data_IF_114325827196
#
_entry.id   IF_114325827196
#
_cell.length_a   1.000
_cell.length_b   1.000
_cell.length_c   1.000
_cell.angle_alpha   90.00
_cell.angle_beta   90.00
_cell.angle_gamma   90.00
#
_symmetry.space_group_name_H-M   'P 1'
#
loop_
_entity.id
_entity.type
_entity.pdbx_description
1 polymer ?
#
# COMPACT_ATOMS: atom_id res chain seq x y z
N UNK A 1 -0.21 -24.48 17.28
CA UNK A 1 0.90 -24.29 18.70
C UNK A 1 2.29 -23.44 17.87
N UNK A 2 2.08 -22.53 17.52
CA UNK A 2 3.16 -21.96 16.89
C UNK A 2 4.03 -21.29 18.10
N UNK A 3 5.40 -21.81 18.30
CA UNK A 3 6.03 -22.19 19.13
C UNK A 3 7.03 -20.68 18.71
N UNK A 4 6.77 -19.70 18.49
CA UNK A 4 7.98 -18.66 18.56
C UNK A 4 7.93 -17.50 19.59
N UNK A 5 7.18 -17.59 20.86
CA UNK A 5 7.35 -16.24 21.83
C UNK A 5 7.15 -17.36 23.15
N UNK A 6 7.51 -16.81 24.25
CA UNK A 6 7.28 -17.54 25.89
C UNK A 6 6.38 -16.35 26.03
N UNK A 7 5.16 -17.32 25.76
CA UNK A 7 3.27 -17.00 26.52
C UNK A 7 3.71 -16.53 27.84
N UNK A 8 4.61 -15.61 29.04
CA UNK A 8 4.76 -16.40 30.04
C UNK A 8 3.67 -14.92 30.57
N UNK A 9 3.37 -13.90 30.09
CA UNK A 9 2.64 -13.08 30.56
C UNK A 9 1.39 -13.14 30.21
N UNK A 10 0.54 -13.69 29.16
CA UNK A 10 -1.08 -14.22 29.12
C UNK A 10 -1.85 -14.93 29.95
N UNK A 11 -2.90 -14.49 29.89
CA UNK A 11 -3.94 -15.42 30.35
C UNK A 11 -4.19 -16.45 30.02
N UNK A 12 -4.53 -17.89 30.48
CA UNK A 12 -4.92 -18.79 29.39
C UNK A 12 -6.20 -18.81 30.00
N UNK A 13 -6.95 -19.55 29.10
CA UNK A 13 -8.73 -19.80 29.05
C UNK A 13 -8.59 -21.48 29.07
N UNK A 14 -9.48 -22.19 29.74
CA UNK A 14 -10.26 -23.37 29.61
C UNK A 14 -11.43 -23.06 28.94
N UNK A 15 -11.76 -23.71 27.88
CA UNK A 15 -13.50 -23.26 26.88
C UNK A 15 -14.21 -24.84 26.90
N UNK A 16 -15.30 -24.46 27.00
CA UNK A 16 -16.28 -25.80 26.91
C UNK A 16 -17.03 -25.05 25.86
N UNK A 17 -17.60 -25.18 25.14
CA UNK A 17 -19.05 -24.68 23.82
C UNK A 17 -19.22 -23.71 23.76
N UNK A 18 -17.63 -23.29 23.68
CA UNK A 18 -17.56 -21.58 23.24
C UNK A 18 -17.45 -20.94 24.62
N UNK A 19 -17.44 -21.07 25.60
CA UNK A 19 -17.62 -20.35 27.02
C UNK A 19 -16.15 -20.67 27.63
N UNK A 20 -16.03 -19.48 28.08
CA UNK A 20 -14.45 -19.65 29.43
C UNK A 20 -15.53 -20.22 30.58
N UNK A 21 -14.71 -21.28 30.97
CA UNK A 21 -15.06 -21.70 32.52
C UNK A 21 -14.12 -21.74 33.41
N UNK A 22 -12.65 -21.14 32.94
CA UNK A 22 -11.28 -21.08 33.59
C UNK A 22 -10.20 -19.85 33.42
N UNK A 23 -9.96 -18.97 33.92
CA UNK A 23 -9.06 -17.84 33.60
C UNK A 23 -8.40 -17.64 34.35
N UNK A 24 -6.70 -18.02 34.07
CA UNK A 24 -5.42 -17.67 35.21
C UNK A 24 -4.90 -17.67 34.09
N UNK A 25 -3.66 -16.90 34.81
CA UNK A 25 -2.15 -16.56 33.54
C UNK A 25 -1.31 -17.88 34.04
N UNK A 26 -1.39 -18.57 35.33
CA UNK A 26 -1.12 -19.90 35.46
C UNK A 26 -1.75 -21.30 35.14
N UNK A 27 -2.62 -21.35 34.20
CA UNK A 27 -3.28 -22.52 33.71
C UNK A 27 -2.64 -23.70 33.47
N UNK A 28 -2.36 -24.88 34.11
CA UNK A 28 -1.46 -26.04 33.74
C UNK A 28 -2.12 -26.75 32.50
N UNK A 29 -3.24 -26.69 32.19
CA UNK A 29 -3.88 -27.26 31.03
C UNK A 29 -5.53 -25.89 30.64
N UNK A 30 -4.75 -25.67 29.03
CA UNK A 30 -5.52 -24.55 28.36
C UNK A 30 -5.84 -24.67 26.99
N UNK A 31 -6.74 -24.46 26.86
CA UNK A 31 -7.33 -24.45 25.01
C UNK A 31 -7.00 -23.15 24.29
N UNK A 32 -7.24 -21.69 24.94
CA UNK A 32 -6.91 -20.83 24.37
C UNK A 32 -5.61 -19.91 25.36
N UNK A 33 -5.08 -18.62 24.70
CA UNK A 33 -4.52 -18.04 24.86
C UNK A 33 -5.03 -16.64 24.97
N UNK A 34 -5.51 -15.78 25.89
CA UNK A 34 -6.01 -14.24 25.70
C UNK A 34 -5.17 -13.56 24.78
N UNK A 35 -5.92 -12.65 24.07
CA UNK A 35 -5.51 -11.52 23.20
C UNK A 35 -5.43 -9.94 23.89
N UNK A 36 -5.85 -10.02 25.15
CA UNK A 36 -6.40 -8.71 25.85
C UNK A 36 -7.34 -7.90 24.85
N UNK A 37 -8.16 -8.06 24.08
CA UNK A 37 -9.20 -7.49 23.31
C UNK A 37 -10.61 -8.23 23.64
N UNK A 38 -11.41 -7.18 24.55
CA UNK A 38 -12.75 -8.04 25.04
C UNK A 38 -13.79 -7.17 24.46
N UNK A 39 -15.38 -7.60 24.46
CA UNK A 39 -16.53 -7.17 24.25
C UNK A 39 -17.01 -7.21 25.62
N UNK A 40 -16.94 -6.27 26.07
CA UNK A 40 -17.77 -6.08 27.40
C UNK A 40 -19.31 -5.56 27.67
N UNK A 41 -19.91 -5.77 28.48
CA UNK A 41 -21.10 -5.10 28.81
C UNK A 41 -21.36 -4.72 30.01
N UNK A 42 -22.10 -4.25 30.65
CA UNK A 42 -21.81 -3.44 31.68
C UNK A 42 -22.33 -4.65 33.15
N UNK A 43 -22.74 -6.02 32.32
CA UNK A 43 -22.47 -7.25 33.09
C UNK A 43 -20.84 -7.48 33.75
N UNK A 44 -20.21 -6.95 33.70
CA UNK A 44 -18.75 -7.35 33.91
C UNK A 44 -18.33 -6.17 35.09
N UNK A 45 -18.68 -5.15 35.31
CA UNK A 45 -18.51 -4.13 36.52
C UNK A 45 -19.53 -5.16 37.78
N UNK A 46 -20.28 -6.14 37.08
CA UNK A 46 -20.75 -6.78 38.56
C UNK A 46 -19.51 -7.63 39.20
N UNK A 47 -19.27 -8.43 37.75
CA UNK A 47 -17.74 -9.29 38.14
C UNK A 47 -16.91 -8.41 38.63
N UNK A 48 -16.36 -7.64 38.42
CA UNK A 48 -15.46 -6.86 39.02
C UNK A 48 -15.66 -6.34 40.64
N UNK A 49 -16.60 -6.27 40.87
CA UNK A 49 -17.30 -5.83 42.09
C UNK A 49 -17.35 -6.93 43.18
N UNK A 50 -17.66 -8.30 42.47
CA UNK A 50 -17.44 -9.08 43.39
C UNK A 50 -16.04 -9.44 43.28
N UNK A 51 -15.41 -9.39 42.44
CA UNK A 51 -13.78 -10.06 42.59
C UNK A 51 -12.78 -9.02 43.87
N UNK A 52 -13.37 -7.83 43.79
CA UNK A 52 -12.71 -6.61 44.35
C UNK A 52 -13.71 -7.12 45.87
N UNK A 53 -14.40 -7.04 46.27
CA UNK A 53 -14.75 -7.77 47.67
C UNK A 53 -14.07 -8.98 48.18
N UNK A 54 -13.60 -10.10 47.33
CA UNK A 54 -12.24 -10.79 47.54
C UNK A 54 -11.12 -9.92 47.70
N UNK A 55 -10.87 -8.62 47.12
CA UNK A 55 -9.58 -8.33 47.33
C UNK A 55 -8.63 -8.56 45.75
N UNK A 56 -9.44 -8.78 44.86
CA UNK A 56 -8.66 -8.97 43.30
C UNK A 56 -9.34 -8.32 42.78
N UNK A 57 -7.93 -7.10 41.76
CA UNK A 57 -8.49 -6.03 41.12
C UNK A 57 -8.10 -6.08 40.02
N UNK A 58 -7.95 -7.06 39.25
CA UNK A 58 -7.49 -7.41 37.44
C UNK A 58 -8.48 -7.54 37.34
N UNK A 59 -8.51 -6.90 35.76
CA UNK A 59 -9.91 -7.62 34.96
C UNK A 59 -10.12 -8.98 34.46
N UNK A 60 -9.02 -9.85 34.67
CA UNK A 60 -9.14 -11.12 34.07
C UNK A 60 -10.14 -11.65 36.03
N UNK A 61 -9.84 -10.71 36.96
CA UNK A 61 -10.89 -11.96 37.59
C UNK A 61 -12.11 -11.22 37.80
N UNK A 62 -12.62 -10.26 37.43
CA UNK A 62 -13.64 -9.83 37.19
C UNK A 62 -14.39 -10.63 36.19
N UNK A 63 -13.37 -11.24 34.81
CA UNK A 63 -13.79 -12.14 34.06
C UNK A 63 -13.85 -13.10 34.82
N UNK A 64 -13.38 -13.66 35.60
CA UNK A 64 -13.14 -15.18 36.13
C UNK A 64 -14.69 -15.40 36.75
N UNK A 65 -15.24 -14.27 37.51
CA UNK A 65 -16.43 -14.34 38.41
C UNK A 65 -17.47 -14.95 37.11
N UNK A 66 -17.66 -13.93 35.86
CA UNK A 66 -18.45 -14.28 34.69
C UNK A 66 -18.37 -15.93 34.05
N UNK A 67 -17.11 -15.97 34.07
CA UNK A 67 -16.76 -17.22 33.55
C UNK A 67 -17.14 -18.19 34.48
N UNK A 68 -17.30 -18.51 35.93
CA UNK A 68 -17.88 -19.08 36.78
C UNK A 68 -19.37 -19.01 36.53
N UNK A 69 -20.08 -17.98 36.34
CA UNK A 69 -21.39 -18.15 35.84
C UNK A 69 -21.81 -18.51 34.27
N UNK A 70 -20.81 -18.58 33.78
CA UNK A 70 -21.45 -19.18 32.40
C UNK A 70 -21.36 -17.97 31.34
N UNK A 71 -21.49 -16.90 31.60
CA UNK A 71 -21.47 -15.57 30.98
C UNK A 71 -20.32 -15.20 30.07
N UNK A 72 -19.40 -15.39 30.72
CA UNK A 72 -17.89 -15.36 29.49
C UNK A 72 -17.83 -16.10 28.39
N UNK A 73 -18.11 -15.66 26.96
CA UNK A 73 -17.97 -16.27 25.67
C UNK A 73 -16.38 -15.98 25.25
N UNK A 74 -15.91 -17.09 23.91
CA UNK A 74 -14.91 -16.95 23.59
C UNK A 74 -15.56 -16.80 21.71
N UNK A 75 -14.54 -15.66 21.21
CA UNK A 75 -14.36 -15.53 19.78
C UNK A 75 -13.16 -16.37 19.19
N UNK A 76 -13.23 -17.12 18.13
CA UNK A 76 -11.65 -17.83 17.98
C UNK A 76 -11.20 -16.55 16.57
N UNK A 77 -10.06 -16.28 17.20
CA UNK A 77 -9.25 -15.49 16.18
C UNK A 77 -7.92 -15.60 15.27
N UNK A 78 -8.19 -17.63 15.73
CA UNK A 78 -6.95 -17.85 15.16
C UNK A 78 -6.84 -17.93 13.70
N UNK A 79 -5.74 -17.82 13.32
CA UNK A 79 -5.06 -17.10 11.62
C UNK A 79 -5.51 -15.94 11.72
N UNK A 80 -5.69 -14.83 12.79
CA UNK A 80 -5.33 -13.53 12.56
C UNK A 80 -4.20 -13.10 13.55
N UNK A 81 -3.41 -11.70 12.39
CA UNK A 81 -2.18 -11.51 12.64
C UNK A 81 -2.39 -10.74 14.23
N UNK A 82 -1.87 -11.30 15.50
CA UNK A 82 -1.74 -10.70 16.89
C UNK A 82 -0.36 -10.88 17.68
N UNK A 83 -0.19 -9.95 17.78
CA UNK A 83 1.06 -9.21 18.42
C UNK A 83 0.86 -8.75 19.96
N UNK A 84 1.85 -9.22 21.07
CA UNK A 84 1.84 -8.72 22.76
C UNK A 84 2.69 -7.69 22.12
N UNK A 85 2.74 -6.70 23.08
CA UNK A 85 4.22 -5.37 22.64
C UNK A 85 4.23 -4.71 24.26
N UNK A 86 4.80 -5.54 25.36
CA UNK A 86 5.19 -5.60 26.40
C UNK A 86 6.77 -5.02 26.26
N UNK A 87 7.27 -5.56 25.59
CA UNK A 87 9.23 -5.04 25.46
C UNK A 87 9.21 -4.12 24.07
N UNK A 88 10.41 -4.06 24.66
CA UNK A 88 11.02 -3.13 23.01
C UNK A 88 11.33 -3.97 22.31
N UNK A 89 11.86 -5.12 22.57
CA UNK A 89 11.80 -5.98 21.32
C UNK A 89 10.73 -6.36 20.45
N UNK A 90 9.77 -6.76 21.07
CA UNK A 90 8.28 -6.89 20.91
C UNK A 90 7.71 -5.47 19.85
N UNK A 91 7.90 -4.87 20.23
CA UNK A 91 7.55 -3.69 19.51
C UNK A 91 8.79 -3.21 18.33
N UNK A 92 9.80 -3.39 18.45
CA UNK A 92 10.33 -3.66 16.83
C UNK A 92 10.37 -4.74 16.15
N UNK A 93 9.57 -6.21 16.16
CA UNK A 93 8.69 -6.90 15.74
C UNK A 93 7.47 -6.29 15.32
N UNK A 94 6.57 -5.92 16.28
CA UNK A 94 5.43 -5.13 15.56
C UNK A 94 5.50 -4.45 14.35
N UNK A 95 6.77 -3.60 14.83
CA UNK A 95 7.14 -2.40 13.50
C UNK A 95 7.45 -2.67 12.04
N UNK A 96 8.14 -4.18 12.50
CA UNK A 96 8.67 -5.27 11.01
C UNK A 96 7.44 -5.88 10.05
N UNK A 97 6.55 -6.69 11.25
CA UNK A 97 4.92 -6.99 10.69
C UNK A 97 4.33 -6.18 9.86
N UNK A 98 4.02 -4.89 10.69
CA UNK A 98 3.27 -3.87 10.09
C UNK A 98 4.03 -3.32 8.83
N UNK A 99 5.01 -3.51 8.84
CA UNK A 99 5.74 -2.33 7.84
C UNK A 99 5.51 -4.00 6.43
N UNK A 100 5.98 -5.11 6.83
CA UNK A 100 5.89 -6.14 5.75
C UNK A 100 4.19 -6.69 5.52
N UNK A 101 3.38 -6.22 5.90
CA UNK A 101 1.87 -6.49 5.89
C UNK A 101 1.36 -5.47 4.66
N UNK A 102 1.49 -4.39 5.69
CA UNK A 102 1.12 -3.12 4.45
C UNK A 102 1.85 -2.63 3.54
N UNK A 103 3.27 -3.46 3.03
CA UNK A 103 3.89 -3.32 1.77
C UNK A 103 3.53 -4.30 0.80
N UNK A 104 2.49 -4.74 0.56
CA UNK A 104 2.19 -5.74 -0.43
C UNK A 104 0.50 -4.94 -0.82
N UNK A 105 0.69 -3.91 -1.61
CA UNK A 105 -0.50 -3.84 -2.47
C UNK A 105 -0.48 -5.06 -3.71
N UNK A 106 -1.97 -5.95 -3.61
CA UNK A 106 -2.19 -6.71 -4.45
C UNK A 106 -1.83 -6.61 -5.83
N UNK A 107 -1.24 -5.51 -6.10
CA UNK A 107 -1.87 -4.87 -7.55
C UNK A 107 -0.27 -3.76 -7.83
N UNK A 108 0.96 -4.08 -6.97
CA UNK A 108 2.42 -3.27 -7.46
C UNK A 108 2.62 -4.06 -9.10
N UNK A 109 3.44 -2.99 -10.04
CA UNK A 109 3.86 -3.08 -11.06
C UNK A 109 5.63 -4.16 -10.85
N UNK A 110 6.15 -4.24 -11.91
CA UNK A 110 7.10 -5.08 -11.56
C UNK A 110 8.00 -4.16 -11.21
N UNK A 111 8.43 -2.96 -11.53
CA UNK A 111 8.98 -2.16 -10.80
C UNK A 111 9.00 -1.58 -9.75
N UNK A 112 8.09 -1.46 -9.42
CA UNK A 112 7.46 -1.00 -8.49
C UNK A 112 8.20 -1.88 -7.19
N UNK A 113 7.83 -3.37 -7.57
CA UNK A 113 7.87 -4.32 -6.29
C UNK A 113 9.26 -4.65 -6.07
N UNK A 114 10.53 -4.48 -7.28
CA UNK A 114 11.87 -4.49 -6.66
C UNK A 114 12.74 -3.60 -6.59
N UNK A 115 12.09 -2.62 -7.34
CA UNK A 115 13.27 -0.78 -7.21
C UNK A 115 12.47 -0.08 -6.33
N UNK A 116 11.19 0.53 -6.38
CA UNK A 116 10.72 1.65 -5.99
C UNK A 116 10.31 1.25 -4.39
N UNK A 117 9.44 -0.33 -3.71
CA UNK A 117 9.22 -0.68 -2.62
C UNK A 117 10.27 -0.89 -1.78
N UNK A 118 11.10 -1.58 -2.01
CA UNK A 118 12.65 -1.41 -1.31
C UNK A 118 13.03 0.00 -0.78
N UNK A 119 12.93 1.15 -1.39
CA UNK A 119 13.35 2.41 -0.72
C UNK A 119 12.46 3.09 -0.54
N UNK A 120 11.60 3.13 -0.74
CA UNK A 120 9.86 3.67 -0.14
C UNK A 120 9.67 3.34 1.39
N UNK A 121 9.36 1.64 1.70
CA UNK A 121 9.43 0.87 2.60
C UNK A 121 11.05 1.77 3.85
N UNK A 122 11.89 1.97 3.06
CA UNK A 122 13.04 2.24 4.05
C UNK A 122 12.75 4.08 4.42
N UNK A 123 12.00 4.09 3.39
CA UNK A 123 11.78 6.07 3.88
C UNK A 123 10.68 6.25 4.35
N UNK A 124 9.86 5.56 4.87
CA UNK A 124 8.36 5.26 5.17
C UNK A 124 8.83 5.42 6.78
N UNK A 125 9.81 4.29 7.15
CA UNK A 125 10.20 4.05 8.67
C UNK A 125 10.52 5.69 9.26
N UNK A 126 10.71 6.17 8.40
CA UNK A 126 11.39 7.58 9.15
C UNK A 126 10.26 8.84 8.69
N UNK A 127 9.60 8.63 7.88
CA UNK A 127 8.43 9.45 7.51
C UNK A 127 7.32 9.00 8.21
N UNK A 128 6.86 8.02 8.65
CA UNK A 128 6.04 7.74 9.74
C UNK A 128 6.16 8.17 11.52
N UNK A 129 7.02 8.66 11.44
CA UNK A 129 7.17 9.64 13.16
C UNK A 129 7.43 10.99 12.83
N UNK A 130 7.01 11.36 11.70
CA UNK A 130 7.14 12.94 11.29
C UNK A 130 5.84 13.23 11.42
N UNK A 131 5.10 14.52 11.71
CA UNK A 131 4.20 15.09 11.06
C UNK A 131 3.65 14.67 9.66
N UNK A 132 4.44 14.59 8.94
CA UNK A 132 3.80 14.64 7.32
C UNK A 132 2.52 13.82 7.03
N UNK A 133 1.46 13.86 6.45
CA UNK A 133 0.35 13.59 5.87
C UNK A 133 1.06 13.20 4.33
N UNK A 134 -0.37 11.89 4.13
CA UNK A 134 -0.05 11.45 2.51
C UNK A 134 -0.43 12.38 1.23
N UNK A 135 -1.15 13.41 1.97
CA UNK A 135 -1.62 14.16 0.56
C UNK A 135 -0.14 15.15 0.55
N UNK A 136 0.38 15.54 1.43
CA UNK A 136 1.79 16.30 1.41
C UNK A 136 2.44 15.71 0.38
N UNK A 137 2.94 14.29 0.87
CA UNK A 137 3.96 13.50 0.26
C UNK A 137 3.06 13.35 -1.50
N UNK A 138 2.46 13.19 -2.05
CA UNK A 138 1.44 13.05 -2.91
C UNK A 138 1.73 14.30 -3.64
N UNK A 139 1.58 15.50 -3.18
CA UNK A 139 2.09 16.74 -3.90
C UNK A 139 3.69 17.07 -3.72
N UNK A 140 4.41 16.74 -2.69
CA UNK A 140 5.67 16.97 -2.47
C UNK A 140 6.44 15.71 -4.04
N UNK A 141 5.72 14.32 -4.30
CA UNK A 141 6.25 14.12 -5.62
C UNK A 141 5.45 14.47 -6.70
N UNK A 142 4.47 15.06 -6.92
CA UNK A 142 4.27 15.66 -8.00
C UNK A 142 5.25 17.19 -8.17
N UNK A 143 5.29 17.66 -7.07
CA UNK A 143 6.16 18.85 -7.29
C UNK A 143 7.50 18.52 -8.01
N UNK A 144 8.29 17.46 -7.48
CA UNK A 144 9.73 16.99 -8.16
C UNK A 144 9.47 16.09 -9.36
N UNK A 145 8.10 15.86 -9.77
CA UNK A 145 7.79 15.42 -11.10
C UNK A 145 8.06 16.44 -12.23
N UNK A 146 7.81 17.66 -11.60
CA UNK A 146 7.65 19.47 -11.99
C UNK A 146 8.58 19.29 -12.46
N UNK A 147 9.50 19.35 -11.90
CA UNK A 147 11.07 20.13 -11.59
C UNK A 147 11.67 18.68 -12.58
N UNK A 148 11.56 17.57 -12.56
CA UNK A 148 12.02 16.56 -13.46
C UNK A 148 11.88 17.01 -15.04
N UNK A 149 10.65 17.65 -14.99
CA UNK A 149 10.19 17.91 -16.09
C UNK A 149 10.45 18.69 -17.01
N UNK A 150 10.66 19.88 -15.91
CA UNK A 150 11.40 20.95 -16.38
C UNK A 150 13.43 20.94 -16.71
N UNK A 151 13.94 19.99 -15.97
CA UNK A 151 14.95 19.61 -16.33
C UNK A 151 15.54 18.49 -17.78
N UNK A 152 14.74 17.93 -17.71
CA UNK A 152 14.25 17.59 -19.14
C UNK A 152 14.08 18.07 -20.17
N UNK A 153 13.51 19.21 -20.10
CA UNK A 153 12.81 20.45 -21.16
C UNK A 153 14.43 21.73 -21.78
N UNK A 154 15.28 21.56 -20.26
CA UNK A 154 16.37 21.98 -20.81
C UNK A 154 17.42 21.49 -21.82
N UNK A 155 17.98 22.38 -22.78
CA UNK A 155 19.28 21.72 -23.70
C UNK A 155 20.38 20.21 -23.05
N UNK A 156 20.63 19.55 -23.37
CA UNK A 156 22.15 18.70 -23.39
C UNK A 156 21.93 17.28 -22.06
N UNK A 157 22.46 16.70 -22.69
CA UNK A 157 22.23 15.21 -22.03
C UNK A 157 22.17 15.08 -20.68
N UNK A 158 23.45 16.09 -19.61
CA UNK A 158 22.99 16.56 -18.48
C UNK A 158 21.73 16.48 -17.68
N UNK A 159 21.22 17.20 -18.68
CA UNK A 159 19.33 17.69 -17.56
C UNK A 159 18.99 16.42 -18.11
N UNK A 160 18.56 16.24 -18.91
CA UNK A 160 17.80 15.58 -19.74
C UNK A 160 17.92 14.00 -17.99
N UNK A 161 19.09 13.77 -18.67
CA UNK A 161 19.71 12.37 -17.69
C UNK A 161 19.52 12.95 -16.52
N UNK A 162 19.68 13.98 -15.36
CA UNK A 162 19.61 14.44 -14.27
C UNK A 162 18.05 13.91 -14.04
N UNK A 163 16.67 15.29 -14.79
CA UNK A 163 15.80 14.93 -15.31
C UNK A 163 15.44 13.54 -15.14
N UNK A 164 15.49 12.51 -15.64
CA UNK A 164 15.24 10.74 -15.66
C UNK A 164 15.02 10.05 -14.27
N UNK A 165 16.52 10.63 -13.64
CA UNK A 165 16.92 10.11 -13.10
C UNK A 165 15.47 10.50 -10.97
N UNK A 166 15.22 12.52 -11.56
CA UNK A 166 14.78 12.83 -10.16
C UNK A 166 13.12 12.41 -10.81
N UNK A 167 12.63 11.84 -11.83
CA UNK A 167 11.36 11.54 -12.08
C UNK A 167 11.22 10.28 -11.39
N UNK A 168 12.37 9.26 -11.34
CA UNK A 168 12.34 8.08 -10.95
C UNK A 168 12.58 7.88 -9.50
N UNK A 169 13.43 8.92 -8.40
CA UNK A 169 12.99 9.55 -7.23
C UNK A 169 11.98 9.90 -6.63
N UNK A 170 11.35 10.52 -7.41
CA UNK A 170 9.48 11.46 -7.12
C UNK A 170 8.56 10.08 -7.42
N UNK A 171 9.11 9.05 -8.21
CA UNK A 171 7.92 7.80 -8.18
C UNK A 171 8.04 7.09 -6.91
N UNK A 172 8.96 6.81 -6.73
CA UNK A 172 9.72 6.03 -5.33
C UNK A 172 8.80 7.04 -4.23
N UNK A 173 9.48 8.12 -4.00
CA UNK A 173 8.68 9.16 -2.94
C UNK A 173 6.83 8.77 -2.83
N UNK A 174 6.24 8.74 -4.20
CA UNK A 174 4.25 8.73 -4.36
C UNK A 174 4.51 7.20 -3.33
N UNK A 175 5.21 6.54 -3.53
CA UNK A 175 4.75 5.34 -3.31
C UNK A 175 4.63 5.14 -1.90
N UNK A 176 5.21 6.32 -1.16
CA UNK A 176 5.33 6.22 0.13
C UNK A 176 4.45 6.95 0.99
N UNK A 177 3.25 7.74 0.22
CA UNK A 177 1.86 8.63 0.71
C UNK A 177 1.38 7.27 0.90
N UNK A 178 0.58 6.33 0.33
CA UNK A 178 0.17 5.00 0.67
C UNK A 178 0.42 4.09 1.70
N UNK A 179 1.96 4.36 1.33
CA UNK A 179 2.55 3.42 2.81
C UNK A 179 1.77 4.01 4.24
N UNK A 180 2.46 5.65 4.08
CA UNK A 180 1.91 5.94 4.88
C UNK A 180 0.55 5.84 5.70
N UNK A 181 -0.31 6.83 4.81
CA UNK A 181 -1.49 6.66 4.74
C UNK A 181 -2.31 5.04 5.82
N UNK A 182 -1.60 4.13 5.19
CA UNK A 182 -1.67 2.69 5.90
C UNK A 182 -1.58 2.42 6.74
N UNK A 183 0.02 2.96 7.44
CA UNK A 183 0.79 2.73 8.90
C UNK A 183 -0.11 3.60 9.85
N UNK A 184 -0.29 4.94 9.49
CA UNK A 184 -1.00 5.78 10.05
C UNK A 184 -2.46 5.85 10.29
N UNK A 185 -3.44 4.82 9.45
CA UNK A 185 -4.55 4.42 9.55
C UNK A 185 -5.81 5.60 9.38
N UNK A 186 -4.88 6.69 8.20
CA UNK A 186 -5.44 7.66 7.69
C UNK A 186 -5.51 7.29 6.36
N UNK A 187 -5.99 6.46 5.63
CA UNK A 187 -6.91 6.10 4.78
C UNK A 187 -8.02 6.88 3.98
N UNK A 188 -7.95 7.64 3.32
CA UNK A 188 -9.36 8.52 2.95
C UNK A 188 -10.05 8.06 1.20
N UNK A 189 -11.03 8.31 1.16
CA UNK A 189 -10.92 8.23 -0.51
C UNK A 189 -10.28 9.52 -1.15
N UNK A 190 -10.86 10.87 -0.51
CA UNK A 190 -10.35 12.01 -0.74
C UNK A 190 -8.77 11.90 -1.50
N UNK A 191 -7.93 11.26 -0.36
CA UNK A 191 -6.26 11.21 -0.42
C UNK A 191 -5.90 10.11 -1.69
N UNK A 192 -7.10 8.74 -2.01
CA UNK A 192 -6.84 8.24 -3.13
C UNK A 192 -7.47 8.88 -4.45
N UNK A 193 -8.11 9.55 -4.48
CA UNK A 193 -8.67 10.21 -5.78
C UNK A 193 -7.44 11.61 -5.80
N UNK A 194 -7.33 11.99 -4.81
CA UNK A 194 -5.87 13.12 -5.08
C UNK A 194 -4.86 13.22 -5.78
N UNK A 195 -4.35 11.49 -4.79
CA UNK A 195 -3.25 10.83 -5.69
C UNK A 195 -3.46 10.55 -6.96
N UNK A 196 -3.92 10.12 -7.29
CA UNK A 196 -4.81 9.41 -8.86
C UNK A 196 -4.67 10.40 -10.21
N UNK A 197 -4.98 11.88 -9.22
CA UNK A 197 -5.26 12.96 -9.98
C UNK A 197 -3.61 13.76 -10.61
N UNK A 198 -2.96 13.75 -9.29
CA UNK A 198 -1.62 14.47 -9.51
C UNK A 198 -0.51 13.27 -10.00
N UNK A 199 -0.78 12.14 -10.30
CA UNK A 199 -0.17 11.20 -10.95
C UNK A 199 -0.53 11.26 -12.50
N UNK A 200 -1.85 11.68 -13.14
CA UNK A 200 -2.17 12.07 -14.18
C UNK A 200 -1.50 13.64 -14.64
N UNK A 201 -1.64 14.56 -14.06
CA UNK A 201 -0.76 15.42 -13.93
C UNK A 201 0.67 14.98 -14.43
N UNK A 202 1.59 14.63 -13.54
CA UNK A 202 3.21 14.05 -13.37
C UNK A 202 3.18 13.14 -14.70
N UNK A 203 2.80 12.03 -14.83
CA UNK A 203 2.78 11.76 -16.63
C UNK A 203 2.96 12.61 -17.57
N UNK A 204 1.99 13.50 -17.45
CA UNK A 204 1.68 14.37 -18.68
C UNK A 204 2.88 15.65 -18.68
N UNK A 205 3.25 16.21 -17.42
CA UNK A 205 4.53 16.95 -17.46
C UNK A 205 6.37 16.30 -17.98
N UNK A 206 5.65 14.84 -17.54
CA UNK A 206 7.43 13.98 -17.69
C UNK A 206 7.53 13.89 -19.17
N UNK A 207 6.49 13.46 -19.92
CA UNK A 207 6.07 13.16 -21.05
C UNK A 207 6.34 14.57 -22.04
N UNK A 208 5.55 15.32 -21.73
CA UNK A 208 5.78 16.34 -22.27
C UNK A 208 7.30 17.34 -22.18
N UNK A 209 8.05 16.97 -20.98
CA UNK A 209 9.56 17.39 -20.75
C UNK A 209 10.57 16.90 -21.85
N UNK A 210 10.26 16.12 -21.86
CA UNK A 210 10.64 14.62 -22.69
C UNK A 210 10.69 14.65 -24.21
N UNK A 211 9.20 14.96 -24.88
CA UNK A 211 8.88 15.48 -25.96
C UNK A 211 9.31 17.07 -26.35
N UNK A 212 9.54 17.96 -25.41
CA UNK A 212 10.18 19.21 -25.60
C UNK A 212 11.51 19.09 -25.79
N UNK A 213 12.19 18.71 -25.11
CA UNK A 213 13.40 18.09 -25.50
C UNK A 213 13.97 17.56 -26.90
N UNK A 214 13.45 16.53 -27.20
CA UNK A 214 13.21 15.94 -28.52
C UNK A 214 13.21 16.99 -29.40
N UNK A 215 12.07 17.64 -29.25
CA UNK A 215 11.87 18.71 -30.38
C UNK A 215 12.77 19.99 -30.53
N UNK A 216 13.20 20.53 -29.17
CA UNK A 216 14.55 21.40 -29.06
C UNK A 216 15.44 20.73 -30.09
N UNK A 217 15.82 19.80 -29.44
CA UNK A 217 17.14 19.37 -30.11
C UNK A 217 17.03 19.18 -31.82
N UNK A 218 16.38 19.01 -32.25
CA UNK A 218 16.33 18.17 -33.83
C UNK A 218 15.02 18.81 -34.28
N UNK A 219 14.43 19.22 -33.80
CA UNK A 219 12.93 20.18 -35.04
C UNK A 219 12.11 19.69 -35.18
N UNK A 220 11.63 18.21 -35.25
CA UNK A 220 11.34 17.27 -35.87
C UNK A 220 9.82 17.07 -35.31
N UNK A 221 8.75 17.62 -35.99
CA UNK A 221 7.23 17.11 -35.89
C UNK A 221 6.61 16.08 -35.09
N UNK A 222 7.72 14.80 -35.45
CA UNK A 222 7.45 13.55 -35.10
C UNK A 222 7.69 13.38 -33.74
N UNK A 223 8.42 14.14 -33.03
CA UNK A 223 8.20 14.07 -31.52
C UNK A 223 7.22 14.85 -30.72
N UNK A 224 6.22 15.78 -31.53
CA UNK A 224 5.38 15.92 -30.90
C UNK A 224 4.14 14.96 -31.22
N UNK A 225 3.96 14.32 -32.43
CA UNK A 225 2.94 13.54 -32.47
C UNK A 225 3.62 11.98 -31.84
N UNK A 226 4.56 11.67 -31.44
CA UNK A 226 4.47 10.49 -29.88
C UNK A 226 4.78 11.33 -29.16
N UNK A 227 5.17 12.37 -28.43
CA UNK A 227 4.77 12.69 -27.03
C UNK A 227 3.16 12.86 -27.29
N UNK A 228 2.43 13.71 -27.90
CA UNK A 228 0.74 13.65 -27.58
C UNK A 228 0.18 12.29 -27.88
N UNK A 229 0.86 11.25 -28.59
CA UNK A 229 0.15 9.95 -28.52
C UNK A 229 0.71 9.20 -27.48
N UNK A 230 1.72 9.36 -26.45
CA UNK A 230 2.24 8.76 -25.30
C UNK A 230 1.53 9.25 -24.26
N UNK A 231 1.10 10.80 -24.42
CA UNK A 231 0.13 11.37 -22.91
C UNK A 231 -1.13 10.93 -23.57
N UNK A 232 -1.90 10.77 -24.21
CA UNK A 232 -3.00 10.38 -24.45
C UNK A 232 -3.43 9.14 -24.25
N UNK A 233 -2.20 8.68 -24.59
CA UNK A 233 -1.93 6.47 -24.48
C UNK A 233 -1.98 6.67 -22.68
N UNK A 234 -1.20 7.13 -21.83
CA UNK A 234 -1.06 6.98 -20.46
C UNK A 234 -2.21 7.17 -19.72
N UNK A 235 -3.05 8.67 -20.30
CA UNK A 235 -4.48 8.92 -19.45
C UNK A 235 -4.94 7.52 -19.97
N UNK A 236 -5.49 7.16 -20.83
CA UNK A 236 -6.55 5.96 -21.39
C UNK A 236 -6.27 5.07 -20.84
N UNK A 237 -4.95 4.62 -20.83
CA UNK A 237 -4.22 3.46 -20.33
C UNK A 237 -4.72 3.48 -18.16
N UNK A 238 -4.60 4.65 -17.96
CA UNK A 238 -4.86 4.76 -16.95
C UNK A 238 -6.05 4.88 -16.14
N UNK A 239 -7.33 5.61 -16.92
CA UNK A 239 -8.59 5.16 -17.17
C UNK A 239 -9.19 3.94 -17.28
N UNK A 240 -8.96 3.22 -18.06
CA UNK A 240 -9.49 2.35 -18.77
C UNK A 240 -8.65 0.82 -17.64
N UNK A 241 -7.66 1.08 -17.00
CA UNK A 241 -7.16 0.30 -15.88
C UNK A 241 -8.18 0.04 -14.37
N UNK A 242 -8.52 1.57 -13.89
CA UNK A 242 -9.69 1.25 -13.17
C UNK A 242 -11.54 1.06 -13.69
N UNK A 243 -11.64 1.37 -14.77
CA UNK A 243 -13.07 0.90 -15.50
C UNK A 243 -12.64 -0.61 -15.40
N UNK A 244 -11.72 -1.50 -16.65
CA UNK A 244 -11.45 -2.72 -16.30
C UNK A 244 -11.53 -3.50 -15.03
N UNK A 245 -11.10 -3.41 -14.49
CA UNK A 245 -10.62 -3.97 -12.92
C UNK A 245 -12.35 -4.24 -12.30
N UNK A 246 -12.83 -2.93 -12.53
CA UNK A 246 -14.29 -3.08 -11.60
C UNK A 246 -15.27 -4.00 -13.15
N UNK A 247 -15.17 -4.30 -14.03
CA UNK A 247 -15.99 -4.75 -14.54
C UNK A 247 -14.96 -6.27 -14.77
N UNK A 248 -14.24 -6.60 -14.59
CA UNK A 248 -13.54 -8.04 -14.72
C UNK A 248 -13.10 -8.64 -13.20
N UNK A 249 -13.47 -7.86 -12.05
CA UNK A 249 -12.90 -8.02 -10.74
C UNK A 249 -14.00 -9.54 -10.02
N UNK A 250 -14.92 -9.60 -10.74
CA UNK A 250 -15.79 -10.81 -10.60
C UNK A 250 -15.58 -11.97 -11.12
N UNK A 251 -15.18 -11.44 -12.76
CA UNK A 251 -14.64 -12.71 -14.06
C UNK A 251 -13.61 -12.97 -14.29
N UNK A 252 -12.46 -12.59 -13.42
CA UNK A 252 -10.89 -13.06 -13.40
C UNK A 252 -10.54 -13.91 -12.38
N UNK A 253 -11.57 -14.33 -11.69
CA UNK A 253 -10.46 -14.58 -10.23
C UNK A 253 -9.85 -15.82 -10.74
N UNK A 254 -8.52 -15.43 -10.40
CA UNK A 254 -7.13 -16.14 -10.30
C UNK A 254 -6.10 -16.15 -11.34
N UNK A 255 -6.44 -15.23 -12.23
CA UNK A 255 -5.74 -14.98 -13.44
C UNK A 255 -4.59 -14.00 -12.93
N UNK A 256 -3.54 -14.20 -12.97
CA UNK A 256 -2.01 -13.23 -13.16
C UNK A 256 -2.15 -12.65 -14.16
N UNK A 257 -2.40 -11.25 -13.45
CA UNK A 257 -2.59 -9.83 -14.49
C UNK A 257 -1.69 -9.23 -14.42
N UNK A 258 -0.82 -9.15 -15.53
CA UNK A 258 0.73 -8.00 -16.07
C UNK A 258 -0.08 -7.15 -15.90
N UNK A 259 -0.05 -5.43 -15.14
CA UNK A 259 -0.19 -4.41 -15.50
C UNK A 259 0.61 -3.61 -15.68
N UNK A 260 0.56 -2.91 -16.60
CA UNK A 260 1.62 -1.69 -17.59
C UNK A 260 1.18 -0.70 -16.71
N UNK A 261 1.77 -0.38 -15.40
CA UNK A 261 1.68 0.97 -14.92
C UNK A 261 2.22 2.35 -14.69
N UNK A 262 1.99 2.99 -13.76
CA UNK A 262 2.83 4.45 -13.95
C UNK A 262 4.48 3.60 -13.65
N UNK A 263 5.18 3.14 -12.86
CA UNK A 263 6.42 2.45 -12.26
C UNK A 263 6.69 2.21 -13.40
N UNK A 264 6.22 1.41 -14.51
CA UNK A 264 7.02 0.82 -16.05
C UNK A 264 6.96 1.79 -16.79
N UNK A 265 6.10 2.84 -16.93
CA UNK A 265 6.28 4.37 -17.81
C UNK A 265 7.53 4.95 -17.39
N UNK A 266 7.73 5.30 -16.28
CA UNK A 266 8.77 6.04 -15.66
C UNK A 266 9.97 5.48 -15.71
N UNK A 267 10.01 4.14 -15.26
CA UNK A 267 11.21 3.54 -15.33
C UNK A 267 11.78 3.55 -16.82
N UNK A 268 10.81 3.42 -17.96
CA UNK A 268 11.46 3.54 -19.00
C UNK A 268 11.31 4.84 -19.90
N UNK A 269 10.84 6.07 -19.23
CA UNK A 269 11.62 7.93 -19.35
C UNK A 269 13.09 7.50 -18.59
N UNK A 270 13.15 6.72 -17.54
CA UNK A 270 14.49 6.92 -16.77
C UNK A 270 15.60 6.37 -17.51
N UNK A 271 15.43 4.81 -17.94
CA UNK A 271 16.09 4.56 -19.02
C UNK A 271 16.43 5.31 -20.83
N UNK A 272 15.42 5.56 -21.10
CA UNK A 272 15.61 6.81 -22.49
C UNK A 272 16.06 7.73 -22.23
N UNK A 273 16.17 8.69 -21.13
CA UNK A 273 16.72 9.79 -20.57
C UNK A 273 18.54 9.15 -20.44
N UNK A 274 18.77 8.05 -19.85
CA UNK A 274 19.59 7.86 -19.46
C UNK A 274 20.81 7.15 -20.76
N UNK A 275 19.92 6.76 -21.84
CA UNK A 275 20.55 6.33 -23.14
C UNK A 275 20.28 7.60 -23.78
N UNK A 276 19.99 8.19 -23.71
CA UNK A 276 19.69 9.75 -24.68
C UNK A 276 19.00 8.88 -26.09
N UNK A 277 17.89 8.81 -25.63
CA UNK A 277 17.04 8.23 -26.43
C UNK A 277 15.66 8.36 -26.59
N UNK A 278 15.35 10.10 -26.56
CA UNK A 278 13.82 10.61 -25.95
C UNK A 278 12.83 10.02 -26.79
N UNK A 279 13.36 10.36 -28.58
CA UNK A 279 12.24 9.93 -29.38
C UNK A 279 11.91 8.66 -29.35
N UNK A 280 12.97 8.08 -29.41
CA UNK A 280 12.43 6.00 -28.96
C UNK A 280 11.64 5.59 -27.77
N UNK A 281 11.98 6.55 -26.50
CA UNK A 281 11.08 6.44 -25.69
C UNK A 281 9.52 7.00 -25.78
N UNK A 282 9.88 8.04 -26.54
CA UNK A 282 7.95 8.84 -26.52
C UNK A 282 7.32 7.56 -27.41
N UNK A 283 7.96 7.12 -28.35
CA UNK A 283 7.65 6.14 -29.33
C UNK A 283 7.19 4.52 -28.52
N UNK A 284 7.31 3.81 -27.56
CA UNK A 284 7.68 2.85 -27.26
C UNK A 284 6.49 3.04 -26.42
N UNK A 285 6.56 4.42 -25.44
CA UNK A 285 5.48 4.75 -24.34
C UNK A 285 3.99 4.97 -24.89
N UNK A 286 3.78 6.00 -26.20
CA UNK A 286 3.08 5.51 -27.57
C UNK A 286 2.23 4.11 -27.75
N UNK A 287 3.23 3.11 -28.70
CA UNK A 287 2.78 2.04 -28.77
C UNK A 287 1.90 1.55 -27.64
N UNK A 288 3.11 0.98 -26.66
CA UNK A 288 2.85 0.24 -25.39
C UNK A 288 1.37 0.46 -24.73
N UNK A 289 1.14 1.70 -24.26
CA UNK A 289 -0.01 2.20 -23.53
C UNK A 289 -1.18 2.24 -24.56
N UNK A 290 -1.22 2.35 -25.90
CA UNK A 290 -1.99 2.54 -26.70
C UNK A 290 -2.65 1.47 -27.42
N UNK A 291 -2.21 -0.02 -27.51
CA UNK A 291 -1.31 -1.33 -27.85
C UNK A 291 -2.66 -2.01 -26.41
N UNK A 292 -1.89 -1.91 -24.81
CA UNK A 292 -2.65 -1.80 -24.12
C UNK A 292 -4.51 -1.43 -23.74
N UNK A 293 -4.80 -0.49 -23.90
CA UNK A 293 -6.03 -0.06 -24.33
C UNK A 293 -6.69 -1.02 -25.58
N UNK A 294 -6.29 -1.22 -26.07
CA UNK A 294 -6.87 -1.78 -27.47
C UNK A 294 -6.86 -3.11 -26.87
N UNK A 295 -6.25 -3.52 -26.28
CA UNK A 295 -6.30 -4.84 -25.88
C UNK A 295 -7.51 -5.16 -24.68
N UNK A 296 -7.35 -4.59 -23.47
CA UNK A 296 -8.62 -4.16 -23.07
C UNK A 296 -9.86 -3.95 -23.46
N UNK A 297 -10.51 -3.11 -24.67
CA UNK A 297 -11.42 -2.85 -25.11
C UNK A 297 -11.98 -4.02 -25.94
N UNK A 298 -10.89 -5.31 -26.38
CA UNK A 298 -11.02 -6.34 -26.56
C UNK A 298 -11.20 -7.41 -25.88
N UNK A 299 -11.06 -7.36 -24.97
CA UNK A 299 -11.21 -8.40 -23.77
C UNK A 299 -12.74 -8.15 -23.39
N UNK A 300 -12.56 -7.20 -22.77
CA UNK A 300 -14.01 -6.21 -22.39
C UNK A 300 -15.17 -6.56 -23.51
N UNK A 301 -14.71 -6.80 -24.67
CA UNK A 301 -16.14 -6.64 -25.70
C UNK A 301 -16.22 -8.35 -25.60
N UNK A 302 -15.45 -9.71 -25.47
CA UNK A 302 -15.58 -10.97 -25.79
C UNK A 302 -16.24 -10.93 -24.45
N UNK A 303 -16.53 -10.28 -23.18
CA UNK A 303 -16.64 -11.11 -22.18
C UNK A 303 -18.56 -11.36 -22.35
N UNK A 304 -18.90 -12.53 -22.15
CA UNK A 304 -20.25 -12.37 -21.86
C UNK A 304 -20.98 -11.50 -21.00
N UNK A 305 -22.14 -10.88 -21.31
CA UNK A 305 -22.96 -10.26 -20.84
C UNK A 305 -23.52 -11.03 -19.29
N UNK A 306 -23.43 -10.42 -18.07
CA UNK A 306 -24.12 -11.24 -16.81
C UNK A 306 -25.34 -11.38 -16.64
#
# INVERSE_FOLDING_TARGET
RSTLFPYTTLFRSKIDDGRITEIEKNLGDWDAGDTGVMLCTSGLFEGLERAAARNEHGLSDGLGELAGEGRARTVDVTGLSWLDVDTPDALREAERRLMRDQGRKTRDGPVSCHLNRPVSRWLSRYLVRTTVTPNQISLISWLLSCVAAGLMAVSGYPALAAGGVLAQLASVIDGCDGEIARLKHSQSEFGGWFDAVLDRYADAVLLFGLMWHEFAATGTNLSIVLGFAAIVGSFLNSYTADKYDSLMAQRLQGAVYFRLGRDVRVFVILLGALLNLPLVTLGVVAVVMNVEVVRRIMICRRAPAA
#
